data_IF_153236011230
#
_entry.id   IF_153236011230
#
_cell.length_a   1.000
_cell.length_b   1.000
_cell.length_c   1.000
_cell.angle_alpha   90.00
_cell.angle_beta   90.00
_cell.angle_gamma   90.00
#
_symmetry.space_group_name_H-M   'P 1'
#
loop_
_entity.id
_entity.type
_entity.pdbx_description
1 polymer ?
#
# COMPACT_ATOMS: atom_id res chain seq x y z
N UNK A 1 -52.39 25.21 -28.60
CA UNK A 1 -51.38 24.62 -28.09
C UNK A 1 -50.14 25.43 -28.10
N UNK A 2 -49.75 25.79 -27.27
CA UNK A 2 -48.50 26.62 -27.36
C UNK A 2 -47.05 26.28 -27.26
N UNK A 3 -46.13 26.37 -27.90
CA UNK A 3 -45.13 25.78 -27.74
C UNK A 3 -43.91 26.72 -26.94
N UNK A 4 -43.30 26.12 -25.66
CA UNK A 4 -42.36 27.21 -24.86
C UNK A 4 -40.60 27.64 -26.23
N UNK A 5 -40.86 29.10 -26.14
CA UNK A 5 -39.38 29.76 -26.52
C UNK A 5 -38.14 29.38 -25.59
N UNK A 6 -37.15 28.90 -25.67
CA UNK A 6 -36.08 29.09 -25.21
C UNK A 6 -35.44 29.88 -25.43
N UNK A 7 -35.05 30.62 -24.49
CA UNK A 7 -33.80 32.04 -24.88
C UNK A 7 -32.19 31.58 -24.58
N UNK A 8 -31.80 31.84 -25.70
CA UNK A 8 -30.24 31.42 -25.73
C UNK A 8 -29.53 32.14 -25.11
N UNK A 9 -28.88 32.24 -23.82
CA UNK A 9 -28.05 33.06 -23.27
C UNK A 9 -26.19 32.02 -23.38
N UNK A 10 -26.00 33.46 -24.60
CA UNK A 10 -24.19 32.86 -24.68
C UNK A 10 -23.60 34.33 -23.15
N UNK A 11 -22.38 33.45 -23.20
CA UNK A 11 -21.52 34.10 -22.06
C UNK A 11 -20.35 34.27 -23.34
N UNK A 12 -20.23 36.20 -23.59
CA UNK A 12 -19.05 36.25 -24.35
C UNK A 12 -18.19 37.03 -23.61
N UNK A 13 -16.76 35.28 -23.92
CA UNK A 13 -15.83 35.52 -23.34
C UNK A 13 -14.63 36.38 -23.58
N UNK A 14 -14.30 37.36 -23.24
CA UNK A 14 -13.18 38.42 -23.57
C UNK A 14 -11.90 37.70 -23.11
N UNK A 15 -11.05 37.86 -24.35
CA UNK A 15 -9.67 37.78 -24.83
C UNK A 15 -8.97 38.48 -24.61
N UNK A 16 -8.13 37.90 -23.40
CA UNK A 16 -6.98 39.28 -22.61
C UNK A 16 -5.92 38.53 -22.89
N UNK A 17 -4.60 39.49 -23.67
CA UNK A 17 -3.69 39.60 -23.99
C UNK A 17 -2.61 38.61 -23.51
N UNK A 18 -1.93 38.20 -24.68
CA UNK A 18 -0.57 37.38 -24.50
C UNK A 18 0.35 38.54 -23.38
N UNK A 19 1.26 38.08 -22.46
CA UNK A 19 1.87 38.50 -21.74
C UNK A 19 3.58 37.82 -22.43
N UNK A 20 3.99 38.12 -23.08
CA UNK A 20 5.38 37.45 -23.06
C UNK A 20 6.32 37.46 -22.22
N UNK A 21 6.74 36.62 -21.65
CA UNK A 21 7.40 36.33 -20.70
C UNK A 21 9.13 36.42 -21.22
N UNK A 22 9.97 37.61 -20.73
CA UNK A 22 11.39 37.37 -21.54
C UNK A 22 11.95 36.41 -20.77
N UNK A 23 12.82 35.99 -20.82
CA UNK A 23 13.77 34.61 -20.27
C UNK A 23 15.20 35.25 -20.34
N UNK A 24 15.41 35.91 -19.17
CA UNK A 24 16.72 36.36 -18.85
C UNK A 24 17.23 34.99 -18.56
N UNK A 25 18.34 34.77 -19.07
CA UNK A 25 19.59 34.05 -18.67
C UNK A 25 20.67 34.98 -18.31
N UNK A 26 20.70 34.23 -17.11
CA UNK A 26 22.26 34.57 -16.57
C UNK A 26 23.45 33.62 -16.82
N UNK A 27 24.22 33.78 -17.65
CA UNK A 27 25.73 33.11 -17.05
C UNK A 27 26.19 33.30 -16.51
N UNK A 28 26.65 32.04 -15.65
CA UNK A 28 27.41 32.02 -14.19
C UNK A 28 28.77 31.55 -14.60
N UNK A 29 29.90 32.51 -14.84
CA UNK A 29 31.34 31.83 -15.06
C UNK A 29 31.72 30.91 -14.16
N UNK A 30 32.15 30.17 -14.01
CA UNK A 30 32.82 28.78 -13.39
C UNK A 30 34.66 29.36 -13.30
N UNK A 31 34.54 29.98 -12.10
CA UNK A 31 36.09 30.64 -12.14
C UNK A 31 36.80 29.26 -11.25
N UNK A 32 37.70 28.83 -11.98
CA UNK A 32 38.85 27.85 -11.11
C UNK A 32 39.52 27.94 -10.61
N UNK A 33 39.50 28.57 -9.27
CA UNK A 33 40.94 28.50 -8.27
C UNK A 33 41.37 27.20 -7.88
N UNK A 34 42.31 27.28 -8.25
CA UNK A 34 43.63 26.40 -7.32
C UNK A 34 43.39 26.23 -5.83
N UNK A 35 42.89 25.48 -5.13
CA UNK A 35 43.62 25.59 -4.01
C UNK A 35 44.73 25.08 -3.57
N UNK A 36 46.01 25.64 -3.20
CA UNK A 36 47.17 24.94 -2.88
C UNK A 36 47.07 24.72 -1.16
N UNK A 37 48.10 23.24 -1.34
CA UNK A 37 48.11 22.94 0.11
C UNK A 37 49.45 23.25 0.92
N UNK A 38 48.82 23.71 1.92
CA UNK A 38 50.21 24.09 2.55
C UNK A 38 49.26 23.56 4.09
N UNK A 39 50.29 23.24 5.11
CA UNK A 39 50.55 21.90 6.08
C UNK A 39 50.04 22.50 7.51
N UNK A 40 49.78 20.71 7.94
CA UNK A 40 49.76 20.36 9.30
C UNK A 40 49.71 21.73 10.48
N UNK A 41 48.56 22.25 11.14
CA UNK A 41 48.13 23.18 11.91
C UNK A 41 47.00 22.17 13.10
N UNK A 42 47.65 21.42 14.39
CA UNK A 42 47.27 20.86 15.30
C UNK A 42 46.02 22.38 16.24
N UNK A 43 44.63 21.97 16.05
CA UNK A 43 44.04 22.69 16.29
C UNK A 43 43.60 21.60 18.23
N UNK A 44 44.08 22.34 19.26
CA UNK A 44 43.85 22.04 20.11
C UNK A 44 42.47 21.91 20.61
N UNK A 45 41.59 21.31 20.52
CA UNK A 45 40.13 21.42 21.28
C UNK A 45 40.34 21.69 22.99
N UNK A 46 40.18 22.84 22.71
CA UNK A 46 40.01 23.29 24.69
C UNK A 46 38.66 22.85 24.80
N UNK A 47 38.01 21.40 25.53
CA UNK A 47 37.22 21.16 26.00
C UNK A 47 36.93 22.03 27.41
N UNK A 48 35.84 22.74 26.91
CA UNK A 48 34.93 23.38 28.27
C UNK A 48 34.18 22.61 29.02
N UNK A 49 34.84 22.08 29.83
CA UNK A 49 33.42 21.39 30.52
C UNK A 49 32.80 22.34 31.41
N UNK A 50 31.77 22.48 30.80
CA UNK A 50 30.39 23.40 31.43
C UNK A 50 30.01 21.92 32.25
N UNK A 51 30.07 22.00 33.52
CA UNK A 51 29.00 21.03 34.54
C UNK A 51 27.89 22.26 34.77
N UNK A 52 26.71 21.61 33.71
CA UNK A 52 25.33 21.30 34.15
C UNK A 52 24.99 20.87 35.55
N UNK A 53 24.60 21.85 36.27
CA UNK A 53 24.14 21.22 37.40
C UNK A 53 22.79 20.81 37.97
N UNK A 54 22.65 19.45 38.26
CA UNK A 54 21.61 18.83 38.54
C UNK A 54 20.39 19.69 39.18
N UNK A 55 19.78 20.37 38.23
CA UNK A 55 18.18 20.76 39.26
C UNK A 55 17.56 19.59 38.53
N UNK A 56 16.61 19.05 39.84
CA UNK A 56 15.83 17.94 39.81
C UNK A 56 16.14 16.77 40.41
N UNK A 57 15.79 17.32 41.85
CA UNK A 57 16.37 16.40 42.60
C UNK A 57 14.75 16.43 43.61
N UNK A 58 13.83 15.14 43.22
CA UNK A 58 12.73 15.09 43.60
C UNK A 58 12.51 14.05 44.84
N UNK A 59 12.46 14.72 46.28
CA UNK A 59 12.94 13.83 47.03
C UNK A 59 11.12 12.79 47.55
N UNK A 60 11.00 11.37 46.87
CA UNK A 60 9.80 10.46 47.22
C UNK A 60 10.15 10.06 48.46
N UNK A 61 9.17 10.24 49.41
CA UNK A 61 9.38 9.52 50.73
C UNK A 61 8.65 8.27 50.62
N UNK A 62 9.46 7.08 50.70
CA UNK A 62 9.06 5.23 50.97
C UNK A 62 9.11 5.39 51.94
N UNK A 63 7.57 4.89 52.61
CA UNK A 63 7.27 4.26 54.05
C UNK A 63 7.86 3.07 53.80
N UNK A 64 8.76 2.42 54.69
CA UNK A 64 9.48 0.74 55.18
C UNK A 64 8.64 1.25 56.72
N UNK A 65 7.82 0.08 56.45
CA UNK A 65 7.26 -0.73 58.07
C UNK A 65 8.22 -0.57 59.05
N UNK A 66 9.63 0.01 59.04
CA UNK A 66 10.22 0.01 60.04
C UNK A 66 11.51 0.82 60.02
N UNK A 67 11.29 1.85 60.14
CA UNK A 67 12.27 3.07 60.09
C UNK A 67 11.89 4.10 59.24
N UNK A 68 12.36 5.07 59.37
CA UNK A 68 12.35 6.42 58.81
C UNK A 68 13.71 5.76 57.61
N UNK A 69 14.01 5.58 56.62
CA UNK A 69 15.07 5.81 55.83
C UNK A 69 14.71 6.76 54.24
N UNK A 70 15.57 8.01 54.05
CA UNK A 70 15.50 8.93 52.99
C UNK A 70 16.16 7.95 51.64
N UNK A 71 15.16 7.09 50.56
CA UNK A 71 16.11 6.97 49.35
C UNK A 71 16.02 7.75 48.48
N UNK A 72 17.00 8.06 48.20
CA UNK A 72 17.95 9.09 46.89
C UNK A 72 17.67 8.79 45.74
N UNK A 73 16.85 8.39 44.71
CA UNK A 73 16.58 7.85 44.08
C UNK A 73 17.64 9.29 42.99
N UNK A 74 18.81 8.48 41.94
CA UNK A 74 19.41 9.36 41.50
C UNK A 74 19.31 8.64 39.48
N UNK A 75 17.87 9.20 38.64
CA UNK A 75 18.17 9.24 37.99
C UNK A 75 19.41 9.50 37.17
N UNK A 76 19.75 9.27 36.46
CA UNK A 76 20.83 9.04 35.56
C UNK A 76 20.00 9.74 34.25
N UNK A 77 19.35 10.72 33.76
CA UNK A 77 19.41 11.07 32.77
C UNK A 77 20.61 10.93 31.85
N UNK A 78 20.29 9.69 30.94
CA UNK A 78 21.33 9.49 30.00
C UNK A 78 20.64 10.20 28.58
N UNK A 79 21.68 11.16 28.25
CA UNK A 79 21.50 12.28 27.36
C UNK A 79 21.24 11.34 25.65
N UNK A 80 20.61 10.43 25.83
CA UNK A 80 20.27 9.48 24.41
C UNK A 80 20.63 10.84 23.80
N UNK A 81 21.25 11.57 22.75
CA UNK A 81 21.35 12.20 21.45
C UNK A 81 20.42 10.96 20.89
N UNK A 82 18.83 11.78 20.73
CA UNK A 82 18.32 11.27 19.56
C UNK A 82 18.82 11.01 17.95
N UNK A 83 20.13 10.15 18.05
CA UNK A 83 19.99 10.15 16.46
C UNK A 83 18.53 9.95 15.55
N UNK A 84 18.59 11.14 14.73
CA UNK A 84 17.95 11.42 13.48
C UNK A 84 17.67 9.78 12.80
N UNK A 85 17.25 9.08 13.05
CA UNK A 85 17.27 7.45 12.06
C UNK A 85 17.00 8.56 10.59
N UNK A 86 18.09 8.18 9.91
CA UNK A 86 17.75 8.21 8.26
C UNK A 86 16.81 7.36 7.52
N UNK A 87 15.72 8.36 7.33
CA UNK A 87 14.52 7.96 6.81
C UNK A 87 14.83 7.64 5.02
N UNK A 88 15.76 8.09 4.81
CA UNK A 88 16.41 7.73 2.77
C UNK A 88 16.25 6.13 2.86
N UNK A 89 16.84 5.79 1.24
CA UNK A 89 17.55 5.03 1.09
C UNK A 89 18.57 4.72 1.67
N UNK A 90 18.71 3.30 1.64
CA UNK A 90 19.51 2.33 2.21
C UNK A 90 20.98 2.94 1.52
N UNK A 91 21.88 3.36 2.26
CA UNK A 91 23.40 3.62 2.15
C UNK A 91 23.79 1.79 1.02
N UNK A 92 24.36 2.00 -0.27
CA UNK A 92 24.76 1.43 -1.13
C UNK A 92 25.78 -0.02 0.00
N UNK A 93 26.69 0.46 0.64
CA UNK A 93 27.18 -0.51 1.98
C UNK A 93 26.68 -0.69 3.37
N UNK A 94 25.45 -0.31 2.78
CA UNK A 94 24.35 -1.30 3.81
C UNK A 94 24.52 -2.48 4.04
N UNK A 95 24.36 -3.18 5.38
CA UNK A 95 24.79 -4.66 5.49
C UNK A 95 23.55 -5.48 4.81
N UNK A 96 24.04 -6.87 3.83
CA UNK A 96 23.36 -7.54 3.21
C UNK A 96 21.80 -7.89 3.81
N UNK A 97 22.58 -8.34 5.06
CA UNK A 97 21.02 -8.74 6.15
C UNK A 97 20.07 -7.57 6.08
N UNK A 98 20.42 -6.67 6.59
CA UNK A 98 19.48 -4.99 6.76
C UNK A 98 18.64 -4.99 4.99
N UNK A 99 19.81 -5.14 4.18
CA UNK A 99 18.64 -5.38 2.49
C UNK A 99 17.95 -6.31 2.70
N UNK A 100 18.30 -7.74 2.78
CA UNK A 100 17.71 -8.76 2.21
C UNK A 100 16.16 -8.24 3.56
N UNK A 101 16.67 -8.21 4.58
CA UNK A 101 15.24 -7.32 5.59
C UNK A 101 14.38 -6.68 5.37
N UNK A 102 14.93 -5.58 4.60
CA UNK A 102 14.12 -4.42 3.75
C UNK A 102 13.19 -4.87 2.73
N UNK A 103 14.35 -5.88 1.55
CA UNK A 103 13.05 -6.65 0.62
C UNK A 103 12.23 -7.50 0.97
N UNK A 104 12.45 -8.44 1.99
CA UNK A 104 11.06 -9.57 2.65
C UNK A 104 10.27 -8.81 3.95
N UNK A 105 10.32 -7.54 3.97
CA UNK A 105 9.08 -7.17 5.22
C UNK A 105 8.75 -6.09 4.37
N UNK A 106 7.70 -5.71 5.05
CA UNK A 106 6.30 -4.66 4.70
C UNK A 106 5.91 -3.91 5.68
N UNK A 107 5.38 -2.66 5.95
CA UNK A 107 4.70 -2.33 7.04
C UNK A 107 2.91 -2.45 6.33
N UNK A 108 2.24 -2.98 7.53
CA UNK A 108 0.76 -3.11 7.49
C UNK A 108 0.16 -2.20 8.71
N UNK A 109 -0.18 -1.07 8.21
CA UNK A 109 -1.16 -0.47 9.36
C UNK A 109 -2.45 -0.10 8.80
N UNK A 110 -3.89 0.43 9.87
CA UNK A 110 -4.97 0.03 10.07
C UNK A 110 -5.47 -1.00 10.76
N UNK A 111 -6.03 -0.95 11.86
CA UNK A 111 -7.09 -1.96 12.75
C UNK A 111 -7.10 -2.73 12.24
N UNK A 112 -8.31 -2.63 10.91
CA UNK A 112 -8.54 -4.05 10.38
C UNK A 112 -7.32 -4.93 10.15
N UNK A 113 -6.76 -4.37 9.28
CA UNK A 113 -5.45 -4.77 8.70
C UNK A 113 -4.56 -5.28 9.20
N UNK A 114 -4.22 -5.01 10.57
CA UNK A 114 -3.38 -5.84 11.50
C UNK A 114 -4.16 -6.75 12.26
N UNK A 115 -5.99 -6.61 12.80
CA UNK A 115 -6.44 -7.31 13.27
C UNK A 115 -5.99 -8.99 12.16
N UNK A 116 -6.87 -8.74 11.53
CA UNK A 116 -7.37 -9.77 10.17
C UNK A 116 -5.57 -10.37 10.00
N UNK A 117 -4.79 -9.73 9.92
CA UNK A 117 -2.94 -10.78 10.09
C UNK A 117 -3.02 -11.75 10.80
N UNK A 118 -2.84 -10.82 12.19
CA UNK A 118 -2.96 -11.39 13.67
C UNK A 118 -3.34 -12.90 12.92
N UNK A 119 -4.59 -12.83 12.93
CA UNK A 119 -5.72 -14.08 13.30
C UNK A 119 -5.24 -14.74 11.91
N UNK A 120 -4.47 -14.22 11.02
CA UNK A 120 -4.57 -15.80 10.04
C UNK A 120 -2.61 -16.08 10.08
N UNK A 121 -1.76 -14.90 9.90
CA UNK A 121 -0.46 -15.56 10.25
C UNK A 121 0.31 -14.43 11.12
N UNK A 122 -0.11 -14.57 12.36
CA UNK A 122 0.66 -13.94 13.54
C UNK A 122 2.44 -14.38 13.97
N UNK A 123 2.87 -15.16 13.14
CA UNK A 123 4.24 -15.81 12.83
C UNK A 123 4.67 -14.93 12.03
N UNK A 124 4.43 -14.24 11.03
CA UNK A 124 4.61 -13.52 9.87
C UNK A 124 5.21 -12.02 11.17
N UNK A 125 4.39 -11.58 12.03
CA UNK A 125 4.81 -10.70 12.35
C UNK A 125 6.61 -10.33 13.23
N UNK A 126 7.16 -9.05 12.55
CA UNK A 126 8.19 -9.09 13.13
C UNK A 126 8.32 -7.68 14.38
N UNK A 127 7.26 -6.71 14.17
CA UNK A 127 7.57 -6.02 14.76
C UNK A 127 6.12 -5.29 15.11
N UNK A 128 6.10 -4.64 16.04
CA UNK A 128 4.68 -3.61 16.04
C UNK A 128 4.95 -2.26 16.76
N UNK A 129 4.14 -1.40 16.38
CA UNK A 129 3.68 0.09 16.58
C UNK A 129 2.30 0.63 16.93
N UNK A 130 2.28 0.73 17.99
CA UNK A 130 0.91 1.60 18.58
C UNK A 130 1.13 2.59 18.87
N UNK A 131 0.05 3.13 19.15
CA UNK A 131 -0.32 4.31 19.84
C UNK A 131 -0.49 3.71 21.37
N UNK A 132 -1.22 4.76 22.26
CA UNK A 132 -1.87 4.10 24.01
C UNK A 132 -3.28 4.21 23.60
N UNK A 133 -3.78 4.62 22.73
CA UNK A 133 -5.16 4.67 22.36
C UNK A 133 -5.36 2.81 21.46
N UNK A 134 -4.27 2.85 21.09
CA UNK A 134 -4.41 1.88 19.53
C UNK A 134 -4.39 0.39 20.90
N UNK A 135 -2.80 0.70 21.57
CA UNK A 135 -2.87 -0.69 22.51
C UNK A 135 -3.99 -1.13 23.50
N UNK A 136 -4.74 -0.25 24.01
CA UNK A 136 -5.86 -0.90 24.60
C UNK A 136 -6.80 -1.92 23.61
N UNK A 137 -6.94 -1.80 22.89
CA UNK A 137 -7.32 -2.79 21.78
C UNK A 137 -7.09 -3.91 21.35
N UNK A 138 -5.69 -3.86 21.37
CA UNK A 138 -4.48 -5.12 21.14
C UNK A 138 -3.47 -5.84 22.02
N UNK A 139 -4.69 -6.27 23.04
CA UNK A 139 -4.38 -6.66 24.83
C UNK A 139 -3.74 -8.16 23.72
N UNK A 140 -4.26 -9.20 23.24
CA UNK A 140 -4.10 -10.18 23.06
C UNK A 140 -2.83 -10.07 21.93
N UNK A 141 -3.12 -9.54 21.07
CA UNK A 141 -2.14 -9.37 20.06
C UNK A 141 -0.58 -8.72 20.85
N UNK A 142 -0.60 -8.12 21.88
CA UNK A 142 0.32 -7.75 23.03
C UNK A 142 1.30 -8.75 23.40
N UNK A 143 0.54 -9.51 24.05
CA UNK A 143 0.24 -10.83 24.93
C UNK A 143 1.40 -11.94 24.25
N UNK A 144 0.67 -12.04 22.98
CA UNK A 144 1.17 -12.80 21.58
C UNK A 144 3.01 -12.47 21.75
N UNK A 145 3.16 -10.80 21.72
CA UNK A 145 3.88 -11.08 21.03
C UNK A 145 5.29 -10.19 22.25
N UNK A 146 4.83 -10.35 23.98
CA UNK A 146 5.70 -10.49 24.83
C UNK A 146 5.79 -11.72 24.44
N UNK A 147 5.55 -13.21 24.62
CA UNK A 147 4.88 -14.30 24.87
C UNK A 147 6.82 -14.86 23.86
N UNK A 148 5.96 -14.54 22.36
CA UNK A 148 6.94 -14.46 21.19
C UNK A 148 8.60 -13.68 21.54
N UNK A 149 9.22 -13.19 22.37
CA UNK A 149 9.66 -12.55 22.37
C UNK A 149 10.35 -11.42 20.72
N UNK A 150 8.64 -11.01 20.34
CA UNK A 150 9.12 -9.67 19.52
C UNK A 150 8.95 -8.66 20.09
N UNK A 151 9.68 -7.69 19.34
CA UNK A 151 9.31 -5.99 20.12
C UNK A 151 8.23 -5.20 19.39
N UNK A 152 8.03 -4.62 19.98
CA UNK A 152 6.64 -3.82 20.18
C UNK A 152 6.89 -2.72 20.83
N UNK A 153 6.82 -1.49 20.28
CA UNK A 153 6.89 -0.02 20.69
C UNK A 153 5.08 0.56 21.04
N UNK A 154 5.14 1.27 22.11
CA UNK A 154 4.59 2.38 22.08
C UNK A 154 4.87 3.45 21.95
N UNK A 155 4.28 4.29 21.26
CA UNK A 155 4.61 5.64 20.51
C UNK A 155 3.18 6.68 20.72
N UNK A 156 4.04 8.13 20.19
CA UNK A 156 2.66 9.09 19.92
C UNK A 156 2.53 8.87 18.06
N UNK A 157 1.32 9.79 17.98
CA UNK A 157 0.63 9.92 16.94
C UNK A 157 1.13 10.49 15.78
N UNK A 158 2.01 11.63 15.93
CA UNK A 158 3.64 11.68 15.23
C UNK A 158 4.47 11.34 15.29
N UNK A 159 4.93 9.94 16.08
CA UNK A 159 6.07 9.03 15.35
C UNK A 159 5.30 7.83 14.39
N UNK A 160 4.09 7.83 15.07
CA UNK A 160 3.22 6.87 14.57
C UNK A 160 3.40 7.10 12.62
N UNK A 161 2.41 8.61 12.40
CA UNK A 161 2.83 9.31 11.12
C UNK A 161 4.29 8.81 10.49
N UNK A 162 5.36 9.19 11.32
CA UNK A 162 6.51 8.72 10.74
C UNK A 162 7.34 7.71 10.07
N UNK A 163 6.17 6.76 11.47
CA UNK A 163 6.78 5.09 10.80
C UNK A 163 5.63 4.61 9.19
N UNK A 164 4.28 5.39 9.22
CA UNK A 164 3.71 4.77 8.60
C UNK A 164 3.95 5.35 7.45
N UNK A 165 4.13 6.96 7.59
CA UNK A 165 4.39 7.78 6.50
C UNK A 165 2.76 8.54 6.27
N UNK A 166 1.55 8.23 6.81
CA UNK A 166 0.34 8.12 6.38
C UNK A 166 -0.17 8.64 7.58
N UNK A 167 -1.21 9.97 7.77
CA UNK A 167 -1.88 10.41 8.94
C UNK A 167 -2.83 9.49 9.37
N UNK A 168 -3.49 8.52 8.13
CA UNK A 168 -4.38 7.86 8.06
C UNK A 168 -3.76 5.91 8.61
N UNK A 169 -3.50 6.15 9.82
CA UNK A 169 -2.91 4.92 10.65
C UNK A 169 -3.56 3.95 11.32
N UNK A 170 -4.33 4.21 11.93
CA UNK A 170 -5.51 3.32 12.66
C UNK A 170 -4.64 3.30 13.73
N UNK A 171 -4.16 3.90 14.34
CA UNK A 171 -3.16 3.69 15.27
C UNK A 171 -2.29 2.25 15.72
N UNK A 172 -2.35 1.85 14.88
CA UNK A 172 -1.16 0.31 14.82
C UNK A 172 -0.62 0.43 13.21
N UNK A 173 0.42 -0.62 13.28
CA UNK A 173 1.38 -0.12 12.54
C UNK A 173 2.13 -1.45 12.55
N UNK A 174 1.92 -3.02 12.17
CA UNK A 174 3.21 -4.22 12.14
C UNK A 174 4.22 -3.56 10.65
N UNK A 175 5.21 -4.48 11.51
CA UNK A 175 6.13 -4.81 10.42
C UNK A 175 6.20 -6.26 10.68
N UNK A 176 5.48 -7.03 9.11
CA UNK A 176 5.95 -8.51 8.69
C UNK A 176 6.52 -8.50 7.69
N UNK A 177 6.80 -9.85 7.69
CA UNK A 177 7.40 -10.86 6.04
C UNK A 177 6.17 -10.48 5.44
N UNK A 178 6.40 -10.33 3.97
CA UNK A 178 5.55 -10.00 3.04
C UNK A 178 4.95 -11.75 2.75
N UNK A 179 3.86 -11.95 2.35
CA UNK A 179 3.17 -12.79 1.61
C UNK A 179 3.79 -13.33 0.63
N UNK A 180 4.31 -14.50 0.38
CA UNK A 180 5.02 -15.38 -0.53
C UNK A 180 3.72 -15.42 -2.08
N UNK A 181 4.54 -14.90 -3.38
CA UNK A 181 3.69 -15.05 -4.44
C UNK A 181 3.91 -16.33 -5.17
N UNK A 182 3.08 -16.09 -6.11
CA UNK A 182 3.44 -17.86 -6.72
C UNK A 182 3.18 -17.49 -7.54
N UNK A 183 3.75 -18.56 -8.28
CA UNK A 183 3.92 -18.19 -10.29
C UNK A 183 2.43 -18.69 -10.77
N UNK A 184 1.56 -17.77 -11.89
CA UNK A 184 0.79 -18.34 -11.82
C UNK A 184 0.44 -19.83 -13.10
N UNK A 185 1.92 -19.95 -13.41
CA UNK A 185 2.40 -21.29 -13.86
C UNK A 185 2.15 -22.74 -12.91
N UNK A 186 2.60 -22.53 -11.76
CA UNK A 186 2.28 -23.35 -10.69
C UNK A 186 1.14 -23.53 -9.98
N UNK A 187 0.60 -22.30 -10.30
CA UNK A 187 -0.84 -22.37 -9.41
C UNK A 187 -1.98 -23.00 -10.52
N UNK A 188 -1.83 -22.80 -11.87
CA UNK A 188 -2.83 -23.55 -13.02
C UNK A 188 -2.40 -25.28 -12.95
N UNK A 189 -1.49 -26.01 -12.34
CA UNK A 189 -1.03 -27.03 -12.23
C UNK A 189 -2.38 -28.09 -11.22
N UNK A 190 -2.57 -26.58 -10.46
CA UNK A 190 -3.66 -27.78 -9.08
C UNK A 190 -5.28 -27.68 -10.11
N UNK A 191 -5.41 -28.60 -9.41
CA UNK A 191 -6.60 -29.09 -10.18
C UNK A 191 -8.03 -28.27 -9.34
N UNK A 192 -8.42 -26.99 -10.04
CA UNK A 192 -9.53 -26.54 -9.54
C UNK A 192 -10.78 -26.98 -10.37
N UNK A 193 -11.95 -27.59 -9.82
CA UNK A 193 -13.32 -27.89 -10.19
C UNK A 193 -14.24 -26.33 -10.93
N UNK A 194 -14.39 -25.40 -10.25
CA UNK A 194 -14.50 -23.99 -10.31
C UNK A 194 -13.72 -23.39 -9.61
N UNK A 195 -13.25 -22.18 -10.45
CA UNK A 195 -12.27 -20.80 -9.76
C UNK A 195 -12.46 -19.44 -10.51
N UNK A 196 -12.27 -18.36 -9.78
CA UNK A 196 -12.61 -17.13 -10.62
C UNK A 196 -10.69 -16.38 -9.80
N UNK A 197 -10.54 -16.30 -11.35
CA UNK A 197 -9.42 -15.42 -10.72
C UNK A 197 -9.47 -13.79 -11.50
N UNK A 198 -8.52 -12.63 -11.05
CA UNK A 198 -8.18 -11.64 -11.61
C UNK A 198 -7.08 -10.77 -12.43
N UNK A 199 -6.80 -10.57 -13.53
CA UNK A 199 -5.51 -10.23 -14.08
C UNK A 199 -5.72 -9.14 -13.96
N UNK A 200 -4.65 -8.34 -13.79
CA UNK A 200 -4.70 -6.74 -13.24
C UNK A 200 -3.64 -6.49 -14.80
N UNK A 201 -4.50 -5.50 -15.52
CA UNK A 201 -3.77 -5.04 -16.98
C UNK A 201 -2.88 -3.68 -16.87
N UNK A 202 -2.44 -3.15 -16.03
CA UNK A 202 -1.88 -2.00 -16.05
C UNK A 202 -2.61 -1.09 -14.64
N UNK A 203 -2.66 -1.80 -13.97
CA UNK A 203 -3.68 -1.03 -12.56
C UNK A 203 -2.21 -1.10 -11.61
N UNK A 204 -1.43 0.64 -11.69
CA UNK A 204 -1.09 0.72 -10.79
C UNK A 204 -1.30 1.49 -9.44
N UNK A 205 -2.67 1.97 -9.60
CA UNK A 205 -3.08 2.96 -8.12
C UNK A 205 -3.55 2.27 -7.26
N UNK A 206 -2.77 2.18 -6.24
CA UNK A 206 -2.89 1.47 -4.60
C UNK A 206 -4.09 1.75 -4.14
N UNK A 207 -4.75 2.48 -4.06
CA UNK A 207 -6.35 2.39 -3.45
C UNK A 207 -7.27 1.38 -4.81
N UNK A 208 -6.39 1.28 -6.62
CA UNK A 208 -7.48 0.84 -6.55
C UNK A 208 -7.49 -0.73 -6.51
N UNK A 209 -5.54 -0.92 -6.36
CA UNK A 209 -5.78 -2.62 -5.93
C UNK A 209 -6.16 -3.19 -4.81
N UNK A 210 -5.81 -1.99 -3.40
CA UNK A 210 -6.39 -2.39 -2.33
C UNK A 210 -7.93 -2.47 -2.47
N UNK A 211 -8.42 -1.61 -2.94
CA UNK A 211 -10.48 -2.01 -3.42
C UNK A 211 -10.40 -2.97 -4.18
N UNK A 212 -9.99 -3.43 -5.03
CA UNK A 212 -9.84 -4.77 -5.93
C UNK A 212 -9.52 -6.32 -5.05
N UNK A 213 -8.81 -6.27 -4.27
CA UNK A 213 -8.03 -7.37 -3.26
C UNK A 213 -9.04 -7.16 -2.13
N UNK A 214 -9.52 -6.35 -2.08
CA UNK A 214 -11.06 -6.23 -0.94
C UNK A 214 -11.88 -6.96 -1.16
N UNK A 215 -12.75 -6.66 -2.52
CA UNK A 215 -13.49 -6.74 -3.29
C UNK A 215 -13.03 -8.86 -3.59
N UNK A 216 -12.06 -9.36 -3.90
CA UNK A 216 -11.67 -10.09 -4.64
C UNK A 216 -12.14 -11.20 -2.97
N UNK A 217 -11.32 -11.04 -1.62
CA UNK A 217 -11.42 -11.82 -1.05
C UNK A 217 -12.96 -11.50 -0.21
N UNK A 218 -13.87 -10.75 -0.34
CA UNK A 218 -15.23 -10.90 -0.34
C UNK A 218 -15.93 -11.68 -0.89
N UNK A 219 -15.96 -11.64 -2.49
CA UNK A 219 -16.07 -12.77 -2.88
C UNK A 219 -15.72 -14.02 -3.32
N UNK A 220 -14.62 -14.42 -2.73
CA UNK A 220 -14.31 -15.83 -2.49
C UNK A 220 -13.15 -15.76 -3.73
N UNK A 221 -12.66 -15.23 -4.32
CA UNK A 221 -11.75 -14.84 -5.65
C UNK A 221 -10.24 -15.51 -4.58
N UNK A 222 -9.61 -16.58 -5.62
CA UNK A 222 -8.56 -17.12 -4.82
C UNK A 222 -7.18 -16.48 -5.47
N UNK A 223 -7.29 -15.84 -6.35
CA UNK A 223 -6.00 -15.25 -7.10
C UNK A 223 -6.20 -14.32 -7.61
N UNK A 224 -5.09 -13.18 -7.60
CA UNK A 224 -4.75 -12.15 -8.33
C UNK A 224 -3.92 -12.08 -8.79
N UNK A 225 -3.64 -11.93 -10.32
CA UNK A 225 -2.67 -12.17 -11.65
C UNK A 225 -2.13 -10.81 -11.73
N UNK A 226 -1.27 -10.70 -11.23
CA UNK A 226 -0.34 -9.25 -11.64
C UNK A 226 1.23 -9.05 -12.53
N UNK A 227 1.91 -8.42 -13.71
CA UNK A 227 3.02 -8.36 -13.98
C UNK A 227 4.16 -8.22 -12.47
N UNK A 228 3.86 -7.58 -12.17
CA UNK A 228 4.24 -6.30 -10.64
C UNK A 228 3.78 -7.18 -9.42
N UNK A 229 3.58 -8.17 -8.74
CA UNK A 229 3.65 -8.48 -7.62
C UNK A 229 3.72 -7.77 -6.44
N UNK A 230 4.76 -6.45 -6.54
CA UNK A 230 5.58 -5.63 -5.71
C UNK A 230 4.10 -4.30 -5.48
N UNK A 231 3.31 -4.38 -6.68
CA UNK A 231 2.29 -3.20 -6.41
C UNK A 231 0.84 -3.58 -5.41
N UNK A 232 0.64 -5.15 -5.48
CA UNK A 232 -0.25 -5.76 -4.20
C UNK A 232 0.39 -5.75 -3.28
N UNK A 233 1.73 -6.14 -2.97
CA UNK A 233 2.12 -6.49 -1.79
C UNK A 233 2.49 -4.57 -1.04
N UNK A 234 1.79 -3.38 -1.54
CA UNK A 234 2.27 -2.28 -1.35
C UNK A 234 1.64 -1.90 0.09
N UNK A 235 2.28 -1.13 1.06
CA UNK A 235 1.50 -0.58 2.16
C UNK A 235 0.28 -0.10 2.07
N UNK A 236 -0.08 1.26 1.32
CA UNK A 236 -0.86 1.88 1.32
C UNK A 236 -1.84 0.47 0.17
N UNK A 237 -1.86 -0.25 -0.56
CA UNK A 237 -2.80 -1.32 -0.95
C UNK A 237 -2.85 -2.14 0.33
N UNK A 238 -2.35 -2.61 0.92
CA UNK A 238 -2.52 -3.57 2.37
C UNK A 238 -3.54 -2.83 3.09
N UNK A 239 -3.75 -1.12 3.72
CA UNK A 239 -4.14 -0.76 4.43
C UNK A 239 -5.70 -0.63 3.24
N UNK A 240 -6.31 -0.06 2.36
CA UNK A 240 -7.16 -0.17 1.50
C UNK A 240 -7.95 -1.51 1.50
N UNK A 241 -7.26 -2.31 1.24
CA UNK A 241 -7.42 -3.97 1.07
C UNK A 241 -7.95 -4.24 2.69
N UNK A 242 -8.18 -3.85 3.72
CA UNK A 242 -8.84 -4.11 5.38
C UNK A 242 -8.62 -5.80 5.39
N UNK A 243 -7.18 -5.96 5.39
CA UNK A 243 -6.97 -7.17 5.70
C UNK A 243 -7.24 -8.60 3.87
N UNK A 244 -7.51 -8.21 3.36
CA UNK A 244 -8.11 -8.70 1.98
C UNK A 244 -6.99 -9.56 1.55
N UNK A 245 -6.07 -9.25 1.39
CA UNK A 245 -4.54 -10.10 0.76
C UNK A 245 -4.12 -10.94 1.72
N UNK A 246 -5.22 -11.19 3.09
CA UNK A 246 -4.94 -12.58 3.40
C UNK A 246 -5.66 -13.52 3.29
N UNK A 247 -6.48 -13.18 2.34
CA UNK A 247 -7.32 -14.41 1.94
C UNK A 247 -7.19 -14.34 -0.28
N UNK A 248 -6.31 -14.01 -0.78
CA UNK A 248 -6.08 -13.52 -2.19
C UNK A 248 -5.03 -13.92 -2.13
N UNK A 249 -4.50 -15.07 -3.11
CA UNK A 249 -3.28 -15.24 -3.47
C UNK A 249 -2.79 -14.52 -4.55
N UNK A 250 -1.42 -13.70 -4.50
CA UNK A 250 -0.65 -12.87 -5.50
C UNK A 250 -0.15 -14.35 -6.37
N UNK A 251 -0.25 -13.72 -7.72
CA UNK A 251 0.02 -14.89 -8.95
C UNK A 251 0.64 -13.79 -9.36
N UNK A 252 2.37 -13.81 -10.25
CA UNK A 252 3.24 -13.23 -10.84
C UNK A 252 2.96 -14.14 -12.32
N UNK A 253 3.37 -13.27 -13.31
CA UNK A 253 3.56 -13.89 -14.66
C UNK A 253 4.16 -13.01 -15.21
N UNK A 254 5.03 -13.15 -16.15
CA UNK A 254 5.99 -12.34 -17.03
C UNK A 254 5.84 -11.05 -17.45
N UNK A 255 4.72 -11.47 -18.62
CA UNK A 255 3.75 -10.42 -19.36
C UNK A 255 1.93 -10.97 -19.32
N UNK A 256 1.06 -10.42 -19.50
CA UNK A 256 -0.11 -10.32 -20.01
C UNK A 256 -0.36 -11.36 -20.86
N UNK A 257 0.20 -11.64 -22.32
CA UNK A 257 0.03 -12.58 -23.28
C UNK A 257 0.24 -13.94 -22.49
N UNK A 258 1.51 -13.85 -21.92
CA UNK A 258 1.74 -15.57 -21.46
C UNK A 258 0.62 -15.75 -20.76
N UNK A 259 0.59 -15.18 -19.63
CA UNK A 259 -0.59 -15.18 -18.80
C UNK A 259 -1.73 -15.77 -19.31
N UNK A 260 -2.99 -14.87 -20.06
CA UNK A 260 -3.93 -15.23 -21.10
C UNK A 260 -3.71 -16.27 -21.90
N UNK A 261 -2.54 -16.63 -22.79
CA UNK A 261 -2.26 -18.30 -22.86
C UNK A 261 -2.19 -19.52 -22.72
N UNK A 262 -1.70 -19.19 -21.14
CA UNK A 262 -1.78 -19.93 -20.58
C UNK A 262 -2.77 -20.45 -19.30
N UNK A 263 -3.89 -19.25 -19.57
CA UNK A 263 -5.28 -19.33 -18.52
C UNK A 263 -5.87 -20.25 -19.67
N UNK A 264 -6.15 -19.59 -21.06
CA UNK A 264 -6.75 -20.90 -22.13
C UNK A 264 -6.27 -22.11 -22.09
N UNK A 265 -5.04 -22.09 -21.94
CA UNK A 265 -4.77 -23.77 -21.91
C UNK A 265 -5.31 -24.50 -20.73
N UNK A 266 -5.45 -23.50 -19.44
CA UNK A 266 -6.06 -24.28 -18.69
C UNK A 266 -7.50 -24.55 -18.46
N UNK A 267 -8.10 -23.72 -19.88
CA UNK A 267 -9.62 -24.05 -19.68
C UNK A 267 -10.55 -22.74 -19.00
N UNK A 268 -9.67 -21.80 -18.58
CA UNK A 268 -10.70 -20.07 -18.13
C UNK A 268 -11.20 -19.71 -19.56
N UNK A 269 -12.24 -19.36 -19.20
CA UNK A 269 -13.21 -18.41 -19.91
C UNK A 269 -12.46 -17.22 -19.58
N UNK A 270 -11.53 -16.16 -20.57
CA UNK A 270 -11.37 -15.18 -20.04
C UNK A 270 -11.98 -13.78 -20.70
N UNK A 271 -12.52 -12.55 -19.68
CA UNK A 271 -13.41 -11.80 -19.83
C UNK A 271 -12.74 -10.80 -19.62
N UNK A 272 -12.81 -9.93 -20.75
CA UNK A 272 -12.72 -8.60 -20.87
C UNK A 272 -13.80 -7.40 -20.86
N UNK A 273 -13.56 -6.60 -20.08
CA UNK A 273 -14.63 -5.29 -20.66
C UNK A 273 -14.19 -4.19 -21.97
N UNK A 274 -15.14 -3.88 -21.93
CA UNK A 274 -15.23 -3.16 -23.66
C UNK A 274 -16.09 -1.73 -23.14
N UNK A 275 -16.28 -0.57 -24.03
CA UNK A 275 -17.14 -0.18 -24.18
C UNK A 275 -17.70 -0.12 -25.80
N UNK A 276 -17.65 -0.59 -26.65
CA UNK A 276 -17.90 -1.21 -27.94
C UNK A 276 -19.11 -1.65 -27.59
N UNK A 277 -19.99 -0.62 -28.22
CA UNK A 277 -21.58 -0.96 -28.31
C UNK A 277 -22.38 -1.95 -29.16
N UNK A 278 -21.51 -2.61 -29.55
CA UNK A 278 -21.59 -3.91 -30.30
C UNK A 278 -21.74 -5.60 -29.55
N UNK A 279 -20.91 -5.31 -28.26
CA UNK A 279 -20.55 -6.32 -27.35
C UNK A 279 -21.73 -6.22 -26.22
N UNK A 280 -21.92 -7.34 -26.48
CA UNK A 280 -22.74 -7.82 -25.30
C UNK A 280 -23.05 -7.56 -23.94
N UNK A 281 -24.19 -7.55 -23.41
CA UNK A 281 -24.13 -6.95 -21.92
C UNK A 281 -23.86 -8.07 -21.01
N UNK A 282 -22.85 -7.52 -19.97
CA UNK A 282 -22.87 -8.55 -19.16
C UNK A 282 -23.59 -9.82 -18.79
N UNK A 283 -24.40 -8.65 -18.67
CA UNK A 283 -26.22 -9.99 -17.95
C UNK A 283 -26.70 -11.04 -18.75
N UNK A 284 -26.01 -11.21 -20.40
CA UNK A 284 -26.69 -11.79 -21.62
C UNK A 284 -25.73 -13.07 -21.53
N UNK A 285 -24.46 -12.96 -21.00
CA UNK A 285 -23.07 -13.91 -21.18
C UNK A 285 -23.33 -15.13 -20.09
N UNK A 286 -23.11 -15.97 -20.16
CA UNK A 286 -23.03 -16.98 -19.50
C UNK A 286 -21.83 -17.14 -19.49
N UNK A 287 -21.10 -17.11 -17.33
CA UNK A 287 -19.90 -17.20 -17.05
C UNK A 287 -19.34 -18.84 -16.55
N UNK A 288 -18.65 -19.23 -16.96
CA UNK A 288 -17.81 -20.80 -16.91
C UNK A 288 -17.55 -20.80 -15.32
N UNK A 289 -17.58 -22.08 -15.02
CA UNK A 289 -17.28 -22.35 -13.88
C UNK A 289 -15.68 -21.54 -13.54
N UNK A 290 -14.74 -21.79 -14.51
CA UNK A 290 -13.24 -21.36 -14.53
C UNK A 290 -13.60 -20.01 -15.32
N UNK A 291 -13.73 -18.98 -14.56
CA UNK A 291 -13.00 -17.48 -15.32
C UNK A 291 -12.27 -16.50 -14.96
N UNK A 292 -11.84 -15.90 -15.82
CA UNK A 292 -10.71 -15.11 -15.34
C UNK A 292 -11.25 -13.56 -15.66
N UNK A 293 -10.93 -12.51 -14.77
CA UNK A 293 -11.55 -10.93 -15.56
C UNK A 293 -10.41 -10.21 -15.55
N UNK A 294 -10.27 -9.79 -16.25
CA UNK A 294 -9.64 -8.68 -17.29
C UNK A 294 -9.66 -7.18 -16.55
N UNK A 295 -8.72 -7.08 -15.57
CA UNK A 295 -9.24 -5.41 -15.31
C UNK A 295 -8.21 -4.63 -15.96
N UNK A 296 -8.30 -3.34 -16.50
CA UNK A 296 -7.81 -2.34 -16.67
C UNK A 296 -7.85 -0.89 -16.42
N UNK A 297 -7.28 -0.22 -16.07
CA UNK A 297 -7.93 1.60 -15.50
C UNK A 297 -8.52 1.86 -16.92
N UNK A 298 -8.00 1.63 -17.65
CA UNK A 298 -8.25 2.39 -19.06
C UNK A 298 -9.18 1.33 -19.77
N UNK A 299 -10.69 1.16 -19.63
CA UNK A 299 -11.47 0.41 -20.84
C UNK A 299 -11.65 0.74 -22.22
N UNK A 300 -10.62 -0.76 -22.63
CA UNK A 300 -10.63 -0.23 -24.43
C UNK A 300 -12.05 0.00 -25.03
N UNK A 301 -12.18 0.75 -26.16
CA UNK A 301 -13.25 0.72 -27.65
C UNK A 301 -13.20 -0.39 -28.26
N UNK A 302 -11.78 -1.03 -27.95
CA UNK A 302 -11.80 -2.24 -29.34
C UNK A 302 -12.12 -3.50 -28.96
N UNK A 303 -12.44 -4.83 -29.53
CA UNK A 303 -12.32 -5.86 -29.30
C UNK A 303 -10.71 -6.15 -29.60
N UNK A 304 -9.98 -6.50 -28.48
CA UNK A 304 -8.73 -7.08 -28.73
C UNK A 304 -8.58 -8.37 -29.25
N UNK A 305 -8.95 -9.02 -28.43
CA UNK A 305 -8.92 -10.72 -28.28
C UNK A 305 -10.25 -11.23 -29.11
N UNK A 306 -10.46 -12.00 -30.35
CA UNK A 306 -11.87 -12.71 -30.97
C UNK A 306 -11.68 -13.98 -30.42
N UNK A 307 -11.37 -14.32 -29.43
CA UNK A 307 -10.69 -16.06 -28.98
C UNK A 307 -11.49 -15.70 -27.38
N UNK A 308 -11.61 -14.53 -26.77
CA UNK A 308 -12.38 -14.15 -25.54
C UNK A 308 -13.52 -13.78 -25.83
N UNK A 309 -13.91 -13.71 -24.63
CA UNK A 309 -15.79 -13.47 -24.20
C UNK A 309 -15.26 -11.44 -23.52
N UNK A 310 -15.92 -11.15 -24.39
CA UNK A 310 -15.59 -9.43 -24.39
C UNK A 310 -17.18 -8.76 -23.91
N UNK A 311 -17.53 -8.05 -23.19
CA UNK A 311 -18.63 -7.43 -22.08
C UNK A 311 -18.49 -6.25 -22.10
N UNK A 312 -19.32 -5.28 -22.19
CA UNK A 312 -19.99 -4.06 -21.79
C UNK A 312 -21.23 -4.33 -20.24
N UNK A 313 -20.52 -3.31 -19.63
CA UNK A 313 -21.17 -2.59 -18.46
C UNK A 313 -22.92 -2.65 -18.57
N UNK A 314 -22.65 -0.95 -19.44
CA UNK A 314 -23.66 -0.14 -19.74
C UNK A 314 -23.61 0.02 -21.21
N UNK A 315 -24.99 0.42 -21.64
CA UNK A 315 -24.97 0.65 -23.48
C UNK A 315 -25.01 2.01 -23.36
N UNK A 316 -25.40 2.68 -22.72
CA UNK A 316 -25.65 4.32 -22.64
C UNK A 316 -24.72 5.08 -21.39
N UNK A 317 -23.27 4.91 -21.30
CA UNK A 317 -22.47 5.56 -20.53
C UNK A 317 -22.56 7.00 -21.04
N UNK A 318 -23.07 7.89 -20.23
CA UNK A 318 -22.99 9.52 -20.96
C UNK A 318 -21.07 9.85 -20.87
N UNK A 319 -20.42 9.29 -19.53
CA UNK A 319 -19.19 9.71 -19.68
C UNK A 319 -17.99 9.46 -20.44
N UNK A 320 -17.52 10.35 -20.55
CA UNK A 320 -16.20 10.26 -21.25
C UNK A 320 -14.87 8.75 -20.97
N UNK A 321 -14.69 8.35 -19.81
CA UNK A 321 -14.57 7.68 -18.93
C UNK A 321 -15.32 6.65 -18.50
N UNK A 322 -14.89 5.55 -18.58
CA UNK A 322 -15.42 4.08 -17.66
C UNK A 322 -15.77 4.49 -16.09
N UNK A 323 -16.21 3.08 -15.64
CA UNK A 323 -16.38 3.16 -14.24
C UNK A 323 -14.81 3.22 -13.98
N UNK A 324 -14.06 3.22 -12.64
CA UNK A 324 -13.58 3.38 -11.88
C UNK A 324 -13.54 1.51 -11.82
N UNK A 325 -12.10 1.15 -11.94
CA UNK A 325 -11.33 -0.23 -12.37
C UNK A 325 -11.93 -1.53 -11.06
N UNK A 326 -11.82 -0.97 -9.48
CA UNK A 326 -12.56 -0.95 -8.46
C UNK A 326 -13.83 -1.52 -8.52
N UNK A 327 -14.46 -0.99 -9.03
CA UNK A 327 -16.37 -0.61 -9.23
C UNK A 327 -16.08 -1.62 -10.39
N UNK A 328 -15.84 -2.01 -11.43
CA UNK A 328 -15.76 -2.68 -12.48
C UNK A 328 -15.64 -3.99 -12.04
N UNK A 329 -14.42 -4.50 -10.90
CA UNK A 329 -14.29 -5.94 -10.34
C UNK A 329 -15.67 -5.87 -9.34
N UNK A 330 -16.10 -5.01 -8.81
CA UNK A 330 -17.17 -5.47 -7.72
C UNK A 330 -18.70 -5.85 -8.84
N UNK A 331 -18.43 -5.31 -9.92
CA UNK A 331 -19.76 -5.73 -10.63
C UNK A 331 -19.74 -7.11 -11.33
N UNK A 332 -18.35 -7.26 -11.58
CA UNK A 332 -17.77 -8.51 -12.64
C UNK A 332 -17.79 -10.13 -11.60
N UNK A 333 -17.38 -9.40 -10.15
CA UNK A 333 -17.55 -10.31 -9.30
C UNK A 333 -18.87 -10.89 -8.54
N UNK A 334 -19.37 -10.04 -8.46
CA UNK A 334 -21.05 -10.05 -8.15
C UNK A 334 -21.90 -10.99 -8.89
N UNK A 335 -21.99 -10.60 -10.38
CA UNK A 335 -22.39 -11.13 -11.56
C UNK A 335 -22.12 -12.73 -11.65
N UNK A 336 -20.03 -12.91 -11.32
CA UNK A 336 -19.94 -14.67 -11.09
C UNK A 336 -20.57 -15.36 -10.18
N UNK A 337 -20.85 -14.74 -8.56
CA UNK A 337 -21.05 -15.00 -7.20
C UNK A 337 -22.10 -15.32 -7.46
N UNK A 338 -23.07 -14.64 -8.34
CA UNK A 338 -24.62 -15.01 -7.77
C UNK A 338 -25.25 -15.92 -8.84
N UNK A 339 -23.97 -15.95 -10.35
CA UNK A 339 -23.95 -17.30 -11.59
C UNK A 339 -23.70 -18.57 -11.24
N UNK A 340 -22.56 -18.55 -10.33
CA UNK A 340 -21.76 -19.63 -10.03
C UNK A 340 -21.73 -20.33 -8.53
N UNK A 341 -22.07 -19.53 -7.48
CA UNK A 341 -21.75 -19.93 -6.17
C UNK A 341 -23.08 -20.00 -5.78
N UNK A 342 -24.30 -18.67 -5.67
CA UNK A 342 -25.12 -19.10 -5.06
C UNK A 342 -26.15 -19.90 -6.27
#
# INVERSE_FOLDING_TARGET
MMKPVFNECTPKFKTTEEKSFKRNERSQEYSTDRLQRSPKGKLSLSRQNQRIKPENIYPTEARKANGQGQVTINVKQSAFLQKEKKTGPLSPRAPEKIKKNRAEEMKIYGENSCLTLFAQRPTSIVRLWATVEGAKKLGDMLSYLAEHKKAYHIVSREEMEKVTGSDHHGDVCLLVKKNRTYSLEGYLQLAHAQDCLVLLDGVNNAQNIGGIVRTCAFYGVKGIISENGECLNSSSAARVAEGGLEFVHTLETKNKQIALQQLRQAGYQIVHLTRHKQAPSLAKVKLAKKVVFVLSEVVSNHIEYSEDTTVQLSVNNPLASGLNVAVNAGVLLNQWYVSQVL
#
